data_IF_932710642797
#
_entry.id   IF_932710642797
#
_cell.length_a   1.000
_cell.length_b   1.000
_cell.length_c   1.000
_cell.angle_alpha   90.00
_cell.angle_beta   90.00
_cell.angle_gamma   90.00
#
_symmetry.space_group_name_H-M   'P 1'
#
loop_
_entity.id
_entity.type
_entity.pdbx_description
1 polymer ?
#
# COMPACT_ATOMS: atom_id res chain seq x y z
N UNK A 1 1.17 25.68 -11.47
CA UNK A 1 0.12 24.57 -11.49
C UNK A 1 -1.21 24.56 -12.14
N UNK A 2 -1.13 23.83 -13.29
CA UNK A 2 -1.89 24.59 -14.24
C UNK A 2 -3.45 23.87 -13.67
N UNK A 3 -4.38 24.65 -13.43
CA UNK A 3 -5.85 23.82 -13.20
C UNK A 3 -6.27 22.31 -13.61
N UNK A 4 -6.93 21.32 -13.42
CA UNK A 4 -7.20 20.07 -14.19
C UNK A 4 -8.47 21.39 -14.68
N UNK A 5 -8.85 21.11 -16.17
CA UNK A 5 -10.10 21.11 -16.99
C UNK A 5 -11.21 20.31 -15.99
N UNK A 6 -12.30 20.72 -15.99
CA UNK A 6 -13.62 20.16 -15.14
C UNK A 6 -13.67 18.72 -15.86
N UNK A 7 -13.57 18.67 -16.96
CA UNK A 7 -13.40 16.98 -17.75
C UNK A 7 -12.35 16.27 -17.23
N UNK A 8 -11.22 16.57 -16.90
CA UNK A 8 -10.12 15.64 -16.51
C UNK A 8 -10.30 15.98 -14.53
N UNK A 9 -10.84 16.76 -13.84
CA UNK A 9 -11.77 16.49 -12.80
C UNK A 9 -12.45 15.23 -12.53
N UNK A 10 -13.76 15.64 -13.35
CA UNK A 10 -14.85 14.66 -13.62
C UNK A 10 -14.08 12.93 -14.21
N UNK A 11 -13.25 12.61 -14.90
CA UNK A 11 -12.70 11.60 -15.18
C UNK A 11 -12.14 10.84 -13.94
N UNK A 12 -11.21 11.52 -13.09
CA UNK A 12 -11.09 11.32 -12.01
C UNK A 12 -11.80 10.82 -11.09
N UNK A 13 -12.67 11.95 -10.71
CA UNK A 13 -13.80 11.31 -9.79
C UNK A 13 -14.29 10.41 -10.02
N UNK A 14 -15.07 9.64 -11.73
CA UNK A 14 -15.46 8.44 -12.06
C UNK A 14 -14.46 7.35 -11.30
N UNK A 15 -12.97 7.50 -11.91
CA UNK A 15 -12.44 6.24 -11.65
C UNK A 15 -12.16 6.48 -10.27
N UNK A 16 -12.00 7.03 -9.85
CA UNK A 16 -11.95 6.82 -8.12
C UNK A 16 -13.54 6.09 -7.67
N UNK A 17 -14.48 6.54 -7.96
CA UNK A 17 -15.84 6.20 -7.64
C UNK A 17 -15.57 4.17 -8.44
N UNK A 18 -15.06 3.70 -9.72
CA UNK A 18 -15.24 2.38 -9.70
C UNK A 18 -14.33 1.57 -9.10
N UNK A 19 -12.94 2.27 -8.83
CA UNK A 19 -12.09 2.28 -7.37
C UNK A 19 -12.54 1.34 -6.26
N UNK A 20 -13.08 2.56 -5.43
CA UNK A 20 -13.83 2.44 -4.08
C UNK A 20 -14.66 0.94 -4.49
N UNK A 21 -15.93 1.22 -5.48
CA UNK A 21 -17.07 0.23 -5.32
C UNK A 21 -16.46 -1.07 -5.59
N UNK A 22 -14.89 -1.42 -6.60
CA UNK A 22 -14.99 -2.51 -6.37
C UNK A 22 -13.87 -2.60 -5.24
N UNK A 23 -13.43 -2.53 -4.28
CA UNK A 23 -12.48 -2.65 -3.80
C UNK A 23 -13.25 -3.26 -2.06
N UNK A 24 -14.98 -2.96 -2.11
CA UNK A 24 -15.67 -2.53 -1.46
C UNK A 24 -16.44 -4.40 -2.16
N UNK A 25 -16.50 -4.39 -3.05
CA UNK A 25 -17.02 -5.37 -3.84
C UNK A 25 -16.01 -7.02 -3.26
N UNK A 26 -14.68 -6.82 -3.81
CA UNK A 26 -14.00 -7.75 -4.00
C UNK A 26 -13.98 -8.34 -2.11
N UNK A 27 -13.87 -7.59 -1.08
CA UNK A 27 -14.23 -7.63 0.08
C UNK A 27 -15.69 -8.66 0.24
N UNK A 28 -17.01 -8.24 -0.38
CA UNK A 28 -18.14 -8.52 0.19
C UNK A 28 -18.65 -9.91 -0.70
N UNK A 29 -17.76 -10.18 -1.86
CA UNK A 29 -18.20 -11.22 -2.82
C UNK A 29 -16.65 -11.89 -3.56
N UNK A 30 -16.02 -11.84 -3.02
CA UNK A 30 -14.40 -12.53 -3.65
C UNK A 30 -14.60 -11.68 -5.16
N UNK A 31 -13.29 -11.43 -5.36
CA UNK A 31 -12.41 -11.23 -6.56
C UNK A 31 -13.23 -11.62 -7.83
N UNK A 32 -13.19 -13.41 -7.36
CA UNK A 32 -13.31 -14.28 -8.74
C UNK A 32 -14.76 -14.31 -9.21
N UNK A 33 -15.40 -14.06 -8.31
CA UNK A 33 -16.86 -14.27 -8.71
C UNK A 33 -17.19 -13.16 -8.86
N UNK A 34 -16.76 -11.95 -8.79
CA UNK A 34 -16.96 -10.27 -9.36
C UNK A 34 -17.14 -10.18 -10.46
N UNK A 35 -18.39 -9.57 -11.29
CA UNK A 35 -18.40 -9.15 -12.87
C UNK A 35 -18.12 -7.87 -12.43
N UNK A 36 -17.53 -7.34 -13.64
CA UNK A 36 -17.58 -6.34 -14.06
C UNK A 36 -18.83 -5.07 -14.36
N UNK A 37 -19.94 -6.04 -14.36
CA UNK A 37 -21.67 -5.37 -14.35
C UNK A 37 -21.90 -4.88 -13.15
N UNK A 38 -21.88 -5.49 -12.10
CA UNK A 38 -21.68 -5.95 -10.80
C UNK A 38 -20.89 -4.43 -9.90
N UNK A 39 -19.60 -4.33 -10.59
CA UNK A 39 -19.13 -2.71 -10.40
C UNK A 39 -19.92 -1.66 -10.68
N UNK A 40 -19.99 -1.61 -12.08
CA UNK A 40 -20.46 -0.86 -13.00
C UNK A 40 -21.74 0.16 -12.19
N UNK A 41 -22.72 -1.42 -11.55
CA UNK A 41 -23.81 -1.36 -10.87
C UNK A 41 -23.38 -0.39 -9.39
N UNK A 42 -23.13 -0.72 -8.96
CA UNK A 42 -22.42 -0.50 -7.46
C UNK A 42 -21.70 1.54 -7.57
N UNK A 43 -20.88 1.41 -8.93
CA UNK A 43 -20.01 3.08 -8.97
C UNK A 43 -21.29 4.18 -9.76
N UNK A 44 -22.63 3.17 -9.91
CA UNK A 44 -23.12 4.19 -10.42
C UNK A 44 -22.80 4.36 -12.30
N UNK A 45 -22.28 3.67 -13.08
CA UNK A 45 -21.38 3.94 -14.60
C UNK A 45 -21.79 2.70 -15.22
N UNK A 46 -21.55 3.36 -16.67
CA UNK A 46 -22.12 2.79 -17.40
C UNK A 46 -20.54 1.71 -18.01
N UNK A 47 -21.23 0.37 -18.30
CA UNK A 47 -19.99 -0.53 -19.20
C UNK A 47 -18.93 0.02 -19.87
N UNK A 48 -19.33 0.97 -20.71
CA UNK A 48 -17.83 1.79 -21.69
C UNK A 48 -17.37 2.49 -20.75
N UNK A 49 -18.20 3.47 -19.76
CA UNK A 49 -17.69 3.95 -18.67
C UNK A 49 -16.37 3.07 -18.09
N UNK A 50 -16.58 2.28 -17.50
CA UNK A 50 -15.71 1.66 -17.06
C UNK A 50 -14.44 1.20 -17.88
N UNK A 51 -14.50 0.74 -18.94
CA UNK A 51 -13.57 0.57 -19.92
C UNK A 51 -12.23 1.61 -20.12
N UNK A 52 -13.37 2.89 -20.41
CA UNK A 52 -12.13 4.09 -20.52
C UNK A 52 -11.33 4.35 -19.35
N UNK A 53 -11.68 3.95 -18.19
CA UNK A 53 -10.74 3.93 -17.23
C UNK A 53 -10.08 2.87 -16.59
N UNK A 54 -10.28 1.38 -16.87
CA UNK A 54 -9.58 -0.11 -16.71
C UNK A 54 -9.83 -1.04 -17.45
N UNK A 55 -8.84 -1.83 -18.32
CA UNK A 55 -8.81 -2.63 -19.47
C UNK A 55 -9.38 -3.85 -18.72
N UNK A 56 -9.58 -4.21 -17.10
CA UNK A 56 -9.90 -5.26 -16.67
C UNK A 56 -9.92 -4.96 -15.09
N UNK A 57 -10.48 -6.30 -14.47
CA UNK A 57 -10.46 -6.21 -13.38
C UNK A 57 -9.31 -5.98 -12.31
N UNK A 58 -8.68 -6.83 -13.43
CA UNK A 58 -7.23 -6.98 -13.08
C UNK A 58 -6.42 -5.03 -13.13
N UNK A 59 -6.31 -4.66 -13.99
CA UNK A 59 -5.84 -2.93 -13.85
C UNK A 59 -6.58 -2.58 -12.78
N UNK A 60 -7.45 -2.85 -11.84
CA UNK A 60 -7.89 -2.42 -10.45
C UNK A 60 -7.11 -2.99 -9.64
N UNK A 61 -6.12 -3.82 -9.67
CA UNK A 61 -5.16 -4.45 -8.71
C UNK A 61 -3.73 -3.77 -8.77
N UNK A 62 -3.13 -3.27 -10.28
CA UNK A 62 -2.64 -2.50 -10.26
C UNK A 62 -2.83 -0.70 -9.96
N UNK A 63 -3.94 -0.28 -9.32
CA UNK A 63 -4.41 1.30 -8.89
C UNK A 63 -4.37 0.72 -7.55
N UNK A 64 -4.21 -0.04 -6.95
CA UNK A 64 -4.18 -0.06 -5.45
C UNK A 64 -2.92 0.11 -5.24
N UNK A 65 -1.59 -0.41 -6.20
CA UNK A 65 -0.54 -0.04 -5.71
C UNK A 65 -0.37 1.99 -5.96
N UNK A 66 -1.03 2.38 -7.08
CA UNK A 66 -0.98 3.97 -7.52
C UNK A 66 -1.60 4.59 -6.23
N UNK A 67 -2.57 4.13 -5.34
CA UNK A 67 -3.07 4.32 -4.33
C UNK A 67 -2.37 4.55 -3.28
N UNK A 68 -1.38 3.33 -3.09
CA UNK A 68 -0.37 3.46 -1.99
C UNK A 68 0.53 4.31 -2.42
N UNK A 69 1.30 4.51 -3.49
CA UNK A 69 1.82 5.88 -3.61
C UNK A 69 1.13 7.20 -3.17
N UNK A 70 -0.22 7.05 -3.37
CA UNK A 70 -0.43 8.74 -3.67
C UNK A 70 -0.86 9.41 -1.90
N UNK A 71 -1.37 7.79 -0.94
CA UNK A 71 -1.85 7.54 0.11
C UNK A 71 -0.52 7.98 0.89
N UNK A 72 0.73 7.65 0.52
CA UNK A 72 2.05 8.17 1.13
C UNK A 72 2.24 9.46 1.22
N UNK A 73 2.26 9.47 -0.31
CA UNK A 73 2.67 11.21 -0.57
C UNK A 73 1.49 12.36 0.37
N UNK A 74 0.35 12.12 0.24
CA UNK A 74 -0.70 13.15 0.75
C UNK A 74 -0.70 12.88 1.90
N UNK A 75 -0.89 11.86 2.91
CA UNK A 75 -1.51 11.03 3.97
C UNK A 75 -0.33 10.82 4.84
N UNK A 76 0.53 10.25 4.56
CA UNK A 76 1.41 9.87 5.43
C UNK A 76 3.05 10.41 5.89
N UNK A 77 3.49 11.26 4.41
CA UNK A 77 4.45 11.92 4.29
C UNK A 77 4.58 12.86 5.96
N UNK A 78 3.51 13.63 5.56
CA UNK A 78 3.59 14.91 6.39
C UNK A 78 2.77 14.24 8.29
N UNK A 79 2.30 13.32 8.30
CA UNK A 79 1.85 12.84 9.49
C UNK A 79 2.83 12.15 10.36
N UNK A 80 3.76 11.12 9.61
CA UNK A 80 4.67 10.97 10.83
C UNK A 80 5.28 11.87 11.86
N UNK A 81 4.72 11.43 12.92
CA UNK A 81 5.41 12.49 14.09
C UNK A 81 6.20 12.00 15.17
N UNK A 82 6.94 11.13 15.19
CA UNK A 82 7.75 10.53 15.65
C UNK A 82 9.35 10.77 15.25
N UNK A 83 9.89 11.28 16.37
CA UNK A 83 11.20 12.02 16.36
C UNK A 83 12.44 11.53 16.03
N UNK A 84 12.75 9.77 16.17
CA UNK A 84 13.94 9.02 16.26
C UNK A 84 13.20 8.01 14.94
N UNK A 85 14.85 7.71 14.04
CA UNK A 85 14.79 7.02 13.43
C UNK A 85 13.58 5.74 13.31
N UNK A 86 14.27 4.89 14.00
CA UNK A 86 13.59 3.55 14.64
C UNK A 86 12.14 4.15 14.77
N UNK A 87 11.74 4.71 15.62
CA UNK A 87 10.26 4.81 15.71
C UNK A 87 9.32 5.54 14.83
N UNK A 88 9.64 6.30 13.79
CA UNK A 88 9.52 6.57 12.54
C UNK A 88 9.70 5.78 11.26
N UNK A 89 10.52 4.49 11.54
CA UNK A 89 10.01 3.18 10.71
C UNK A 89 9.00 2.73 11.07
N UNK A 90 8.70 2.14 12.29
CA UNK A 90 7.62 1.98 13.08
C UNK A 90 6.46 2.09 12.50
N UNK A 91 6.22 3.91 12.26
CA UNK A 91 5.29 4.53 12.47
C UNK A 91 4.53 4.44 10.78
N UNK A 92 5.82 4.27 10.30
CA UNK A 92 5.57 4.06 8.48
C UNK A 92 4.93 3.22 8.40
N UNK A 93 5.62 1.63 8.85
CA UNK A 93 5.10 0.26 8.38
C UNK A 93 3.36 0.01 9.29
N UNK A 94 3.02 1.54 10.53
CA UNK A 94 1.67 1.16 10.39
C UNK A 94 1.12 1.99 9.90
N UNK A 95 0.92 2.90 9.07
CA UNK A 95 0.37 3.33 8.19
C UNK A 95 0.50 2.43 6.90
N UNK A 96 1.51 1.62 6.58
CA UNK A 96 1.50 0.85 5.42
C UNK A 96 0.40 -0.73 5.98
N UNK A 97 0.30 -1.02 7.45
CA UNK A 97 -0.35 -1.70 7.42
C UNK A 97 -2.19 -1.60 7.51
N UNK A 98 -2.13 -0.27 8.16
CA UNK A 98 -3.67 0.22 7.91
C UNK A 98 -4.07 0.26 6.64
N UNK A 99 -3.21 0.72 5.71
CA UNK A 99 -3.39 0.98 3.84
C UNK A 99 -3.41 -0.74 4.06
N UNK A 100 -3.33 -1.46 4.06
CA UNK A 100 -3.50 -3.21 3.16
C UNK A 100 -4.58 -3.64 3.86
N UNK A 101 -4.97 -2.91 5.35
CA UNK A 101 -6.38 -3.85 6.30
C UNK A 101 -7.56 -2.69 5.40
N UNK A 102 -7.13 -1.73 5.35
CA UNK A 102 -7.84 -1.10 4.18
C UNK A 102 -8.57 -1.29 3.13
N UNK A 103 -7.47 -2.14 1.75
CA UNK A 103 -7.84 -2.85 1.22
C UNK A 103 -7.98 -3.86 0.86
N UNK A 104 -8.26 -4.96 2.02
CA UNK A 104 -8.92 -5.74 2.45
C UNK A 104 -8.32 -7.35 2.30
N UNK A 105 -8.75 -8.38 2.51
CA UNK A 105 -8.12 -9.37 2.41
C UNK A 105 -8.14 -10.28 1.16
N UNK A 106 -9.09 -9.74 0.52
CA UNK A 106 -9.59 -10.74 -0.64
C UNK A 106 -8.86 -10.11 -1.70
N UNK A 107 -8.56 -8.61 -2.18
CA UNK A 107 -7.87 -8.06 -2.91
C UNK A 107 -6.35 -8.23 -2.37
N UNK A 108 -5.78 -8.71 -1.40
CA UNK A 108 -4.41 -8.80 -0.63
C UNK A 108 -4.09 -10.13 -1.18
N UNK A 109 -4.97 -11.41 -1.39
CA UNK A 109 -4.48 -12.78 -1.69
C UNK A 109 -4.60 -12.40 -3.65
N UNK A 110 -5.43 -11.77 -4.00
CA UNK A 110 -5.34 -11.47 -5.16
C UNK A 110 -3.70 -11.11 -5.46
N UNK A 111 -3.51 -10.07 -4.68
CA UNK A 111 -1.67 -9.23 -5.26
C UNK A 111 -0.53 -9.81 -4.68
N UNK A 112 -1.16 -10.84 -3.59
CA UNK A 112 0.15 -12.10 -3.23
C UNK A 112 -0.35 -13.12 -4.36
N UNK A 113 -0.80 -13.54 -4.93
CA UNK A 113 -1.15 -14.51 -6.16
C UNK A 113 0.40 -14.67 -7.11
N UNK A 114 0.73 -16.21 -7.53
CA UNK A 114 1.80 -16.07 -8.14
C UNK A 114 1.88 -15.30 -9.47
N UNK A 115 2.89 -14.54 -10.18
CA UNK A 115 2.93 -13.76 -11.16
C UNK A 115 2.46 -12.06 -11.39
N UNK A 116 2.32 -12.13 -10.39
CA UNK A 116 2.04 -10.30 -10.18
C UNK A 116 3.58 -9.88 -9.60
N UNK A 117 3.83 -9.39 -10.46
CA UNK A 117 5.45 -8.58 -10.44
C UNK A 117 5.85 -7.24 -9.75
N UNK A 118 3.97 -7.08 -9.11
CA UNK A 118 4.08 -5.70 -8.55
C UNK A 118 5.00 -5.14 -7.46
N UNK A 119 5.11 -6.43 -6.62
CA UNK A 119 6.16 -5.54 -5.72
C UNK A 119 7.50 -5.86 -6.09
N UNK A 120 8.20 -6.34 -7.44
CA UNK A 120 9.62 -5.77 -8.05
C UNK A 120 9.59 -4.88 -8.69
N UNK A 121 8.71 -3.93 -8.38
CA UNK A 121 8.86 -2.25 -8.90
C UNK A 121 9.79 -2.00 -7.53
N UNK A 122 11.21 -1.08 -8.34
CA UNK A 122 11.92 -0.16 -7.43
C UNK A 122 11.46 1.22 -8.10
N UNK A 123 11.62 2.04 -7.19
CA UNK A 123 11.54 3.55 -6.96
C UNK A 123 10.34 4.15 -6.72
N UNK A 124 9.20 3.28 -6.15
CA UNK A 124 8.47 3.77 -5.47
C UNK A 124 8.29 4.83 -4.30
N UNK A 125 7.13 5.46 -4.33
CA UNK A 125 7.23 7.11 -3.43
C UNK A 125 7.32 6.12 -2.21
N UNK A 126 6.44 5.04 -1.93
CA UNK A 126 6.64 4.79 -0.48
C UNK A 126 8.46 4.18 -0.36
N UNK A 127 8.79 3.90 -1.33
CA UNK A 127 10.09 3.30 -0.87
C UNK A 127 10.91 4.08 -0.79
N UNK A 128 11.33 5.13 -1.67
CA UNK A 128 11.63 6.59 -1.64
C UNK A 128 11.99 7.24 0.16
N UNK A 129 10.47 7.44 0.51
CA UNK A 129 9.82 8.14 1.91
C UNK A 129 10.98 7.59 2.88
N UNK A 130 10.80 5.88 2.50
CA UNK A 130 11.34 5.27 3.59
C UNK A 130 12.86 5.12 3.40
N UNK A 131 13.23 4.79 2.48
CA UNK A 131 14.77 5.01 2.50
C UNK A 131 15.62 6.77 2.87
N UNK A 132 14.32 7.70 2.76
CA UNK A 132 14.78 9.32 3.51
C UNK A 132 14.67 9.05 5.01
N UNK A 133 13.59 8.66 5.25
CA UNK A 133 13.60 8.18 6.97
C UNK A 133 14.58 7.52 7.74
N UNK A 134 15.46 6.43 6.84
CA UNK A 134 16.51 5.79 7.15
C UNK A 134 17.56 6.39 6.79
N UNK A 135 18.30 7.31 6.23
CA UNK A 135 19.21 8.02 5.93
C UNK A 135 18.80 9.28 6.92
N UNK A 136 17.94 9.55 7.33
CA UNK A 136 17.90 10.72 8.02
C UNK A 136 18.50 9.95 9.56
N UNK A 137 17.85 8.86 10.16
CA UNK A 137 18.12 8.05 11.26
C UNK A 137 19.55 7.74 11.14
N UNK A 138 20.37 7.29 10.37
CA UNK A 138 21.77 7.36 9.83
C UNK A 138 22.62 8.67 10.06
N UNK A 139 22.42 8.98 9.33
CA UNK A 139 23.40 10.84 9.65
C UNK A 139 23.08 11.69 11.08
N UNK A 140 22.00 10.96 11.92
CA UNK A 140 21.47 11.39 13.50
C UNK A 140 22.46 10.55 14.51
N UNK A 141 23.03 9.14 13.71
CA UNK A 141 23.07 8.01 14.57
C UNK A 141 22.40 7.36 15.25
N UNK A 142 21.54 7.05 14.71
CA UNK A 142 20.31 6.45 15.63
C UNK A 142 20.26 5.30 14.91
N UNK A 143 20.54 5.16 13.07
CA UNK A 143 20.47 3.82 12.59
C UNK A 143 22.05 3.20 13.02
N UNK A 144 22.40 2.21 12.37
CA UNK A 144 23.24 1.41 11.41
C UNK A 144 23.80 2.01 9.93
N UNK A 145 25.15 2.38 10.36
CA UNK A 145 25.54 3.10 8.39
C UNK A 145 26.25 1.77 8.02
N UNK A 146 26.58 0.27 8.67
CA UNK A 146 27.23 -0.71 7.76
C UNK A 146 26.27 -1.24 7.04
N UNK A 147 25.17 -1.13 6.70
CA UNK A 147 24.06 -1.26 5.62
C UNK A 147 23.61 0.17 4.81
N UNK A 148 23.55 -0.28 3.88
CA UNK A 148 23.41 1.07 2.77
C UNK A 148 21.51 1.45 3.22
N UNK A 149 21.12 2.73 3.04
CA UNK A 149 19.45 2.88 2.99
C UNK A 149 18.69 1.64 2.16
N UNK A 150 18.82 1.31 0.99
CA UNK A 150 18.80 0.67 0.26
C UNK A 150 17.99 -0.78 0.89
N UNK A 151 19.59 -1.35 1.41
CA UNK A 151 19.46 -2.37 2.19
C UNK A 151 18.41 -3.04 3.11
N UNK A 152 18.25 -2.13 4.32
CA UNK A 152 17.62 -1.93 4.78
C UNK A 152 16.01 -1.93 4.65
N UNK A 153 16.07 -0.76 4.08
CA UNK A 153 14.34 -0.30 3.05
C UNK A 153 14.07 -1.80 2.42
N UNK A 154 14.86 -2.89 1.72
CA UNK A 154 14.63 -3.88 1.27
C UNK A 154 13.96 -4.96 2.63
N UNK A 155 14.96 -5.14 3.56
CA UNK A 155 14.96 -5.63 4.31
C UNK A 155 13.62 -5.55 5.01
N UNK A 156 13.07 -4.20 5.42
CA UNK A 156 12.00 -4.05 5.90
C UNK A 156 10.66 -3.85 5.21
N UNK A 157 10.69 -4.55 3.99
CA UNK A 157 9.88 -4.57 2.93
C UNK A 157 9.43 -5.94 2.72
N UNK A 158 10.62 -6.56 2.55
CA UNK A 158 10.55 -7.79 2.66
C UNK A 158 9.95 -8.73 4.09
N UNK A 159 10.10 -8.51 5.14
CA UNK A 159 9.27 -8.85 6.33
C UNK A 159 7.83 -8.13 6.46
N UNK A 160 7.61 -6.78 6.10
CA UNK A 160 6.23 -6.53 6.42
C UNK A 160 5.07 -7.23 5.26
N UNK A 161 6.43 -7.76 3.91
CA UNK A 161 5.14 -8.09 2.65
C UNK A 161 5.01 -9.70 3.29
N UNK A 162 6.13 -10.16 3.91
CA UNK A 162 6.04 -11.58 4.55
C UNK A 162 4.42 -11.35 6.06
N UNK A 163 4.36 -10.37 6.40
CA UNK A 163 3.05 -10.51 7.63
C UNK A 163 2.11 -10.27 6.64
N UNK A 164 1.85 -9.67 5.69
CA UNK A 164 0.84 -9.20 4.86
C UNK A 164 0.63 -10.66 4.00
N UNK A 165 1.64 -11.50 3.57
CA UNK A 165 1.28 -12.48 2.94
C UNK A 165 0.91 -13.57 4.43
N UNK A 166 1.80 -13.98 5.19
CA UNK A 166 1.07 -14.85 6.63
C UNK A 166 -0.25 -14.40 6.90
N UNK A 167 -1.01 -13.56 6.58
CA UNK A 167 -2.24 -12.83 7.08
C UNK A 167 -3.44 -12.90 5.93
N UNK A 168 -2.67 -13.22 4.82
CA UNK A 168 -3.61 -13.79 3.86
C UNK A 168 -4.10 -15.17 3.85
N UNK A 169 -3.02 -16.40 4.34
CA UNK A 169 -2.76 -17.23 4.20
C UNK A 169 -3.62 -18.34 5.49
N UNK A 170 -3.60 -16.90 6.55
CA UNK A 170 -4.22 -17.63 7.81
C UNK A 170 -5.74 -16.60 7.72
N UNK A 171 -6.33 -16.72 6.66
CA UNK A 171 -7.69 -15.75 6.51
C UNK A 171 -7.96 -14.93 7.24
N UNK A 172 -7.09 -13.92 7.57
CA UNK A 172 -7.16 -12.75 8.17
C UNK A 172 -7.43 -12.97 9.52
N UNK A 173 -7.05 -14.15 10.27
CA UNK A 173 -8.02 -14.48 11.62
C UNK A 173 -7.12 -13.82 12.54
N UNK A 174 -6.20 -12.94 12.41
CA UNK A 174 -5.49 -11.56 13.18
C UNK A 174 -5.41 -10.38 13.10
N UNK A 175 -5.68 -9.30 13.53
CA UNK A 175 -5.23 -8.07 13.48
C UNK A 175 -4.11 -7.81 13.03
N UNK A 176 -4.11 -7.04 11.71
CA UNK A 176 -2.94 -7.10 10.90
C UNK A 176 -2.13 -5.95 11.38
N UNK A 177 -2.64 -4.87 11.54
CA UNK A 177 -2.30 -3.27 12.24
C UNK A 177 -1.32 -3.90 13.30
N UNK A 178 -1.84 -4.51 14.72
CA UNK A 178 -1.27 -4.90 15.62
C UNK A 178 -0.24 -5.97 15.48
N UNK A 179 -0.05 -6.57 14.76
CA UNK A 179 0.71 -7.48 14.44
C UNK A 179 1.90 -7.20 13.46
N UNK A 180 1.52 -6.27 12.67
CA UNK A 180 2.97 -5.68 11.84
C UNK A 180 3.44 -4.70 12.80
N UNK A 181 3.04 -3.80 13.65
CA UNK A 181 3.58 -3.00 14.40
C UNK A 181 4.78 -3.29 15.60
N UNK A 182 3.97 -4.79 16.17
CA UNK A 182 5.08 -5.82 16.93
C UNK A 182 6.12 -6.48 16.12
N UNK A 183 5.80 -7.20 14.78
CA UNK A 183 7.20 -7.82 14.30
C UNK A 183 7.97 -6.59 13.92
N UNK A 184 7.07 -5.60 13.11
CA UNK A 184 8.06 -4.39 12.62
C UNK A 184 9.19 -3.80 14.05
N UNK A 185 8.64 -3.68 15.05
CA UNK A 185 9.58 -2.63 16.11
C UNK A 185 10.41 -4.60 16.60
N UNK A 186 10.43 -5.63 16.49
CA UNK A 186 11.58 -6.24 16.67
C UNK A 186 12.26 -6.08 15.28
N UNK A 187 11.75 -5.90 13.96
CA UNK A 187 12.93 -5.97 12.65
C UNK A 187 13.92 -4.21 13.14
N UNK A 188 13.07 -3.82 13.42
CA UNK A 188 13.59 -2.31 13.45
C UNK A 188 14.59 -1.82 14.56
N UNK A 189 14.61 -2.78 15.72
CA UNK A 189 15.40 -2.51 16.77
C UNK A 189 16.61 -3.05 16.18
N UNK A 190 16.85 -3.87 15.35
CA UNK A 190 18.07 -4.61 14.95
C UNK A 190 19.48 -3.68 13.97
N UNK A 191 18.48 -2.82 13.52
CA UNK A 191 19.05 -1.72 13.03
C UNK A 191 19.58 -0.26 13.72
N UNK A 192 19.22 -0.23 15.03
CA UNK A 192 19.43 1.33 15.93
C UNK A 192 21.18 0.46 16.72
N UNK A 193 21.53 1.68 16.89
CA UNK A 193 22.50 1.99 17.19
C UNK A 193 22.67 1.98 18.86
N UNK A 194 23.44 1.05 19.93
CA UNK A 194 23.51 0.90 21.06
C UNK A 194 24.35 1.91 21.09
#
# INVERSE_FOLDING_TARGET
MNPLTNRKLQAQNTKNKIYKASIELFEKKGYENLKIKDICKEAGVSIGSFYNHFDSKHAILIEVHKKADEYFKTEVKDNIISTNGIDKIIEFFDYYSIYNDFVGLDTLKQLYHSGNYFFSQNGRYLQVLLQKIILEGQDKKEIISTMTTEEICNHLFISARGVCYDWCINDGSYDLVDFMHKHISLIAESFKIN
#
